data_IF_804328649123
#
_entry.id   IF_804328649123
#
_cell.length_a   1.000
_cell.length_b   1.000
_cell.length_c   1.000
_cell.angle_alpha   90.00
_cell.angle_beta   90.00
_cell.angle_gamma   90.00
#
_symmetry.space_group_name_H-M   'P 1'
#
loop_
_entity.id
_entity.type
_entity.pdbx_description
1 polymer ?
#
# COMPACT_ATOMS: atom_id res chain seq x y z
N UNK A 1 -8.33 -20.08 8.27
CA UNK A 1 -9.75 -19.07 7.85
C UNK A 1 -8.93 -17.71 7.92
N UNK A 2 -8.77 -17.20 6.88
CA UNK A 2 -7.57 -15.79 6.80
C UNK A 2 -8.46 -14.61 7.22
N UNK A 3 -8.30 -14.18 8.11
CA UNK A 3 -8.37 -12.91 8.56
C UNK A 3 -8.33 -11.73 7.61
N UNK A 4 -9.19 -11.37 7.46
CA UNK A 4 -9.05 -9.97 6.14
C UNK A 4 -9.10 -9.21 7.64
N UNK A 5 -8.16 -7.77 6.99
CA UNK A 5 -8.24 -6.65 6.94
C UNK A 5 -7.08 -6.38 8.26
N UNK A 6 -6.32 -6.40 8.20
CA UNK A 6 -5.35 -4.70 9.25
C UNK A 6 -5.41 -3.47 8.26
N UNK A 7 -5.90 -2.60 9.08
CA UNK A 7 -5.98 -1.24 8.71
C UNK A 7 -4.40 -0.76 9.52
N UNK A 8 -4.06 -0.43 8.66
CA UNK A 8 -2.29 0.23 8.48
C UNK A 8 -2.96 2.07 8.46
N UNK A 9 -2.63 2.54 9.55
CA UNK A 9 -2.61 4.01 9.94
C UNK A 9 -1.65 4.62 10.53
N UNK A 10 -0.91 5.70 9.86
CA UNK A 10 0.65 6.40 10.53
C UNK A 10 0.13 7.60 10.21
N UNK A 11 -1.08 8.03 9.79
CA UNK A 11 -1.32 9.36 9.79
C UNK A 11 -2.42 9.67 11.46
N UNK A 12 -2.19 10.49 11.89
CA UNK A 12 -3.10 11.37 12.79
C UNK A 12 -4.67 11.50 12.20
N UNK A 13 -5.42 10.40 12.00
CA UNK A 13 -7.06 10.69 11.58
C UNK A 13 -8.03 11.35 13.12
N UNK A 14 -8.63 12.00 12.58
CA UNK A 14 -9.61 12.40 14.22
C UNK A 14 -10.79 10.50 13.96
N UNK A 15 -10.80 9.86 13.32
CA UNK A 15 -11.52 8.62 12.53
C UNK A 15 -11.21 7.56 13.09
N UNK A 16 -10.03 7.87 14.25
CA UNK A 16 -8.81 6.42 14.33
C UNK A 16 -9.24 4.89 14.52
N UNK A 17 -10.61 5.30 14.90
CA UNK A 17 -11.49 3.93 16.09
C UNK A 17 -12.59 3.52 15.41
N UNK A 18 -12.88 4.05 13.80
CA UNK A 18 -14.28 3.67 12.95
C UNK A 18 -14.54 1.92 12.85
N UNK A 19 -13.48 1.50 12.39
CA UNK A 19 -13.22 -0.20 12.39
C UNK A 19 -13.17 -1.01 13.21
N UNK A 20 -12.08 -0.05 14.80
CA UNK A 20 -11.57 -1.16 15.80
C UNK A 20 -13.17 -0.90 17.26
N UNK A 21 -13.26 0.40 16.78
CA UNK A 21 -15.11 0.37 17.97
C UNK A 21 -16.18 -0.90 17.23
N UNK A 22 -16.13 -0.92 15.87
CA UNK A 22 -16.96 -1.43 15.16
C UNK A 22 -16.93 -3.23 14.94
N UNK A 23 -15.69 -3.65 15.25
CA UNK A 23 -15.43 -4.91 15.97
C UNK A 23 -14.40 -5.15 15.99
N UNK A 24 -14.62 -5.64 16.98
CA UNK A 24 -13.38 -6.05 17.93
C UNK A 24 -12.47 -7.25 17.78
N UNK A 25 -12.54 -7.88 16.77
CA UNK A 25 -11.30 -8.60 15.82
C UNK A 25 -10.41 -7.55 15.00
N UNK A 26 -10.74 -6.57 14.91
CA UNK A 26 -9.83 -5.85 14.12
C UNK A 26 -8.62 -4.72 15.05
N UNK A 27 -7.65 -5.36 14.79
CA UNK A 27 -6.28 -4.87 15.11
C UNK A 27 -5.71 -3.51 14.37
N UNK A 28 -5.86 -2.68 15.06
CA UNK A 28 -5.19 -1.35 14.06
C UNK A 28 -3.53 -1.14 14.65
N UNK A 29 -2.69 -1.50 13.92
CA UNK A 29 -1.42 -0.67 13.29
C UNK A 29 -1.38 0.55 13.02
N UNK A 30 -0.06 0.61 13.96
CA UNK A 30 0.67 2.04 13.51
C UNK A 30 2.22 2.23 13.85
N UNK A 31 2.63 3.49 13.00
CA UNK A 31 4.07 3.37 13.07
C UNK A 31 4.48 2.24 11.73
N UNK A 32 5.54 2.84 10.80
CA UNK A 32 6.00 2.66 9.62
C UNK A 32 6.64 1.06 10.14
N UNK A 33 7.88 1.14 10.97
CA UNK A 33 8.60 -0.23 11.09
C UNK A 33 7.60 -1.37 11.77
N UNK A 34 6.42 -1.26 12.82
CA UNK A 34 5.33 -2.28 12.76
C UNK A 34 4.13 -2.43 11.76
N UNK A 35 4.33 -1.63 10.90
CA UNK A 35 3.25 -1.67 9.82
C UNK A 35 4.27 -2.37 8.83
N UNK A 36 5.74 -2.42 8.48
CA UNK A 36 5.96 -3.15 7.51
C UNK A 36 6.65 -5.00 8.09
N UNK A 37 6.74 -4.49 9.46
CA UNK A 37 7.15 -6.07 10.13
C UNK A 37 6.12 -7.15 10.08
N UNK A 38 4.46 -6.03 9.95
CA UNK A 38 3.52 -7.07 9.44
C UNK A 38 3.06 -7.65 8.27
N UNK A 39 3.41 -6.35 7.33
CA UNK A 39 2.82 -6.80 5.85
C UNK A 39 4.16 -8.08 5.61
N UNK A 40 5.65 -7.69 5.92
CA UNK A 40 6.03 -8.86 5.40
C UNK A 40 6.21 -10.35 6.14
N UNK A 41 5.56 -10.02 7.59
CA UNK A 41 5.19 -11.81 8.85
C UNK A 41 3.80 -12.07 7.44
N UNK A 42 2.86 -11.60 6.75
CA UNK A 42 2.11 -11.52 5.93
C UNK A 42 2.29 -12.62 4.88
N UNK A 43 3.32 -12.19 4.19
CA UNK A 43 3.86 -12.53 2.96
C UNK A 43 4.89 -13.64 3.24
N UNK A 44 5.24 -14.08 4.48
CA UNK A 44 6.36 -15.16 4.52
C UNK A 44 5.28 -16.81 3.93
N UNK A 45 3.74 -16.20 4.56
CA UNK A 45 2.78 -17.18 4.50
C UNK A 45 2.33 -17.09 2.67
N UNK A 46 2.75 -16.02 1.66
CA UNK A 46 1.90 -15.57 0.89
C UNK A 46 2.46 -15.42 -0.35
N UNK A 47 2.75 -14.84 -1.59
CA UNK A 47 3.57 -14.36 -2.55
C UNK A 47 2.72 -13.13 -3.12
N UNK A 48 1.57 -12.76 -2.40
CA UNK A 48 0.58 -11.34 -2.50
C UNK A 48 -0.43 -11.31 -1.59
N UNK A 49 -0.45 -10.15 -1.31
CA UNK A 49 -1.42 -9.78 -0.45
C UNK A 49 -2.80 -8.52 -1.23
N UNK A 50 -3.25 -8.33 -0.57
CA UNK A 50 -4.54 -7.88 -1.07
C UNK A 50 -5.17 -6.34 0.18
N UNK A 51 -4.81 -5.64 -0.30
CA UNK A 51 -5.69 -4.39 0.64
C UNK A 51 -6.54 -3.85 0.20
N UNK A 52 -7.33 -3.24 1.36
CA UNK A 52 -8.45 -2.49 0.78
C UNK A 52 -8.13 -1.37 1.47
N UNK A 53 -8.70 0.05 0.64
CA UNK A 53 -8.37 1.18 1.04
C UNK A 53 -9.79 1.71 1.54
N UNK A 54 -9.47 2.47 2.16
CA UNK A 54 -10.08 3.52 3.29
C UNK A 54 -10.37 4.31 2.45
N UNK A 55 -11.75 4.41 1.45
CA UNK A 55 -11.99 5.32 0.71
C UNK A 55 -12.69 6.55 0.73
N UNK A 56 -13.42 6.73 2.24
CA UNK A 56 -13.66 8.14 3.06
C UNK A 56 -12.88 8.68 3.25
N UNK A 57 -11.29 8.20 3.47
CA UNK A 57 -10.63 9.25 3.89
C UNK A 57 -9.54 9.40 3.28
N UNK A 58 -9.42 8.80 1.90
CA UNK A 58 -8.67 8.86 0.75
C UNK A 58 -9.65 10.68 0.32
N UNK A 59 -10.42 10.08 -0.23
CA UNK A 59 -11.38 10.94 -1.35
C UNK A 59 -11.45 12.30 -0.39
N UNK A 60 -11.64 12.00 0.95
CA UNK A 60 -12.17 13.59 1.76
C UNK A 60 -10.52 14.37 1.84
N UNK A 61 -9.19 13.72 1.13
CA UNK A 61 -8.07 14.08 1.25
C UNK A 61 -7.37 14.84 -0.51
N UNK A 62 -8.72 15.19 -0.79
CA UNK A 62 -9.01 15.07 -2.41
C UNK A 62 -7.90 14.06 -3.30
N UNK A 63 -8.13 12.74 -2.89
CA UNK A 63 -7.41 11.89 -3.44
C UNK A 63 -5.82 11.89 -3.82
N UNK A 64 -5.64 12.48 -2.59
CA UNK A 64 -3.63 12.67 -2.71
C UNK A 64 -3.17 11.29 -2.34
N UNK A 65 -2.33 11.01 -3.12
CA UNK A 65 -1.20 9.57 -2.97
C UNK A 65 -0.63 9.90 -1.55
N UNK A 66 -0.41 10.67 -0.76
CA UNK A 66 0.29 11.02 0.60
C UNK A 66 -0.86 10.11 1.73
N UNK A 67 -2.23 10.25 1.32
CA UNK A 67 -3.13 9.01 2.18
C UNK A 67 -3.91 8.69 1.81
N UNK A 68 -3.37 7.49 0.57
CA UNK A 68 -3.17 6.49 0.19
C UNK A 68 -2.67 5.32 0.49
N UNK A 69 -2.96 4.02 -0.13
CA UNK A 69 -2.17 2.57 0.42
C UNK A 69 -0.98 2.90 0.91
N UNK A 70 -0.48 2.54 1.84
CA UNK A 70 0.80 2.63 2.37
C UNK A 70 1.78 1.44 1.60
N UNK A 71 2.94 1.96 1.18
CA UNK A 71 4.17 1.04 0.53
C UNK A 71 5.39 1.82 0.94
N UNK A 72 5.34 0.89 1.90
CA UNK A 72 7.07 0.84 2.92
C UNK A 72 8.15 0.03 1.59
N UNK A 73 9.29 0.84 1.40
CA UNK A 73 10.52 0.28 0.84
C UNK A 73 11.72 0.35 1.72
N UNK A 74 12.30 -0.77 1.72
CA UNK A 74 13.96 -0.67 2.23
C UNK A 74 14.81 -0.58 0.94
N UNK A 75 15.09 0.24 0.40
CA UNK A 75 16.27 0.07 -0.47
C UNK A 75 17.41 -0.79 0.13
N UNK A 76 17.79 -0.69 0.78
CA UNK A 76 19.18 -1.47 1.29
C UNK A 76 18.99 -3.22 1.19
N UNK A 77 17.55 -3.55 2.15
CA UNK A 77 17.03 -4.65 1.51
C UNK A 77 16.78 -5.16 0.37
N UNK A 78 16.13 -4.73 -0.14
CA UNK A 78 16.38 -5.00 -1.29
C UNK A 78 17.35 -4.96 -2.22
N UNK A 79 18.58 -4.07 -2.30
CA UNK A 79 19.78 -4.27 -3.05
C UNK A 79 20.87 -5.46 -1.75
N UNK A 80 20.19 -6.07 -0.81
CA UNK A 80 21.29 -6.99 -0.40
C UNK A 80 20.66 -8.51 -0.70
N UNK A 81 19.19 -8.50 -0.74
CA UNK A 81 18.58 -9.89 -0.74
C UNK A 81 17.76 -9.57 -2.00
N UNK A 82 17.62 -8.83 -3.12
CA UNK A 82 16.64 -8.87 -4.67
C UNK A 82 15.49 -8.68 -3.92
N UNK A 83 14.66 -8.86 -2.78
CA UNK A 83 13.68 -8.65 -2.71
C UNK A 83 12.95 -7.23 -2.46
N UNK A 84 11.94 -6.82 -3.20
CA UNK A 84 11.19 -5.44 -3.62
C UNK A 84 9.79 -5.99 -3.68
N UNK A 85 9.06 -5.08 -2.87
CA UNK A 85 7.39 -5.70 -2.62
C UNK A 85 7.15 -4.46 -3.85
N UNK A 86 5.89 -5.11 -5.00
CA UNK A 86 5.54 -4.33 -6.20
C UNK A 86 4.02 -4.26 -5.21
N UNK A 87 3.30 -2.83 -6.02
CA UNK A 87 2.40 -2.59 -5.58
C UNK A 87 1.35 -1.79 -7.24
N UNK A 88 0.42 -3.45 -7.30
CA UNK A 88 -0.09 -3.34 -8.83
C UNK A 88 -1.93 -2.52 -8.64
N UNK A 89 -2.27 -1.66 -9.73
CA UNK A 89 -3.41 -0.66 -8.98
C UNK A 89 -3.72 -0.38 -10.40
N UNK A 90 -4.80 0.20 -10.58
CA UNK A 90 -5.86 0.47 -11.84
C UNK A 90 -5.69 2.26 -11.54
N UNK A 91 -5.60 2.69 -10.33
CA UNK A 91 -6.14 3.95 -10.29
C UNK A 91 -4.29 5.40 -10.12
N UNK A 92 -2.83 3.79 -10.40
CA UNK A 92 -1.66 4.65 -10.83
C UNK A 92 -1.81 5.74 -12.25
N UNK A 93 -1.85 6.66 -11.72
CA UNK A 93 -1.96 7.73 -13.23
C UNK A 93 -0.39 7.84 -13.58
N UNK A 94 -0.21 8.22 -15.02
CA UNK A 94 0.89 8.44 -15.99
C UNK A 94 2.07 9.15 -14.94
N UNK A 95 1.30 10.00 -14.61
CA UNK A 95 2.64 10.82 -13.71
C UNK A 95 2.16 11.52 -12.55
N UNK A 96 1.24 10.26 -11.68
CA UNK A 96 1.06 10.79 -10.79
C UNK A 96 0.75 9.16 -9.87
N UNK A 97 1.12 8.84 -8.53
CA UNK A 97 0.52 7.70 -7.58
C UNK A 97 -0.80 7.43 -7.39
N UNK A 98 -1.85 8.64 -7.02
CA UNK A 98 -2.89 8.77 -6.79
C UNK A 98 -3.39 8.27 -5.79
N UNK A 99 -2.94 6.82 -5.68
CA UNK A 99 -3.33 5.93 -4.49
C UNK A 99 -2.87 5.11 -3.59
N UNK A 100 -1.17 5.27 -4.10
CA UNK A 100 -0.39 4.89 -2.90
C UNK A 100 0.89 5.22 -2.42
N UNK A 101 1.02 5.69 -1.24
CA UNK A 101 1.80 6.62 -0.90
C UNK A 101 3.19 5.63 -0.19
N UNK A 102 4.47 5.85 -1.25
CA UNK A 102 5.62 5.33 -1.25
C UNK A 102 6.31 5.96 -0.39
N UNK A 103 7.30 5.31 0.80
CA UNK A 103 7.94 5.84 1.82
C UNK A 103 8.84 4.81 1.98
N UNK A 104 10.29 5.31 2.29
CA UNK A 104 11.44 4.92 2.71
C UNK A 104 11.16 4.60 4.23
N UNK A 105 11.18 3.55 5.13
CA UNK A 105 11.14 2.94 6.12
C UNK A 105 11.55 3.29 7.09
N UNK A 106 12.41 3.68 6.66
CA UNK A 106 13.82 4.64 8.30
C UNK A 106 13.59 5.77 8.43
N UNK A 107 13.47 6.65 7.42
CA UNK A 107 13.27 8.00 7.42
C UNK A 107 11.53 8.11 7.45
N UNK A 108 11.05 7.62 7.02
CA UNK A 108 9.31 8.13 6.31
C UNK A 108 8.96 8.92 5.95
N UNK A 109 10.54 9.45 4.64
CA UNK A 109 9.88 10.45 4.11
C UNK A 109 9.45 9.57 2.44
N UNK A 110 8.89 10.46 1.80
CA UNK A 110 8.37 10.00 0.81
C UNK A 110 9.27 9.91 -0.41
N UNK A 111 8.70 9.11 -1.04
CA UNK A 111 9.61 8.49 -2.37
C UNK A 111 8.85 9.28 -3.53
N UNK A 112 9.87 10.01 -4.55
CA UNK A 112 9.58 10.60 -5.76
C UNK A 112 9.07 9.69 -6.57
N UNK A 113 8.24 10.07 -7.04
CA UNK A 113 7.01 9.05 -8.02
C UNK A 113 7.64 8.92 -9.09
N UNK A 114 8.89 9.90 -9.89
CA UNK A 114 9.64 9.06 -11.02
C UNK A 114 10.83 8.48 -10.99
N UNK A 115 11.09 8.20 -9.61
CA UNK A 115 12.07 6.82 -8.82
C UNK A 115 11.09 5.75 -8.49
N UNK A 116 9.96 5.77 -8.27
CA UNK A 116 8.77 4.86 -7.71
C UNK A 116 8.19 4.16 -9.37
N UNK A 117 7.83 4.74 -10.09
CA UNK A 117 7.21 4.47 -10.76
C UNK A 117 8.22 3.19 -11.81
N UNK A 118 7.07 2.02 -12.13
CA UNK A 118 7.93 1.22 -12.79
C UNK A 118 8.98 0.27 -11.89
N UNK A 119 9.38 0.41 -10.95
CA UNK A 119 10.21 -0.51 -9.94
C UNK A 119 9.28 -0.81 -8.68
N UNK A 120 8.25 0.09 -8.03
CA UNK A 120 7.60 -0.17 -6.69
C UNK A 120 5.89 -0.16 -7.04
N UNK A 121 5.69 0.85 -8.34
CA UNK A 121 4.42 1.00 -8.56
C UNK A 121 4.09 -0.01 -9.85
N UNK A 122 3.23 -0.29 -10.09
CA UNK A 122 2.87 -0.70 -11.26
C UNK A 122 1.42 -0.64 -11.65
N UNK A 123 1.26 0.50 -12.65
CA UNK A 123 -0.43 1.04 -12.96
C UNK A 123 -0.87 -0.70 -13.96
N UNK A 124 -1.86 -1.43 -13.42
CA UNK A 124 -2.88 -2.08 -14.17
C UNK A 124 -3.18 -1.83 -15.01
N UNK A 125 -3.80 -2.13 -16.32
CA UNK A 125 -4.94 -2.26 -17.35
C UNK A 125 -5.90 -3.17 -17.51
N UNK A 126 -6.73 -3.23 -16.21
CA UNK A 126 -7.39 -4.72 -16.38
C UNK A 126 -8.28 -4.89 -17.27
N UNK A 127 -8.77 -3.89 -18.58
CA UNK A 127 -9.37 -4.20 -19.79
C UNK A 127 -8.92 -4.45 -20.47
N UNK A 128 -7.06 -3.71 -20.60
CA UNK A 128 -6.45 -4.32 -21.63
C UNK A 128 -6.13 -6.01 -21.27
N UNK A 129 -5.74 -6.47 -20.28
CA UNK A 129 -5.16 -7.24 -19.64
C UNK A 129 -6.28 -8.99 -20.47
N UNK A 130 -7.64 -8.46 -20.33
CA UNK A 130 -8.73 -9.47 -20.11
C UNK A 130 -9.08 -9.01 -21.87
N UNK A 131 -8.77 -8.46 -22.46
CA UNK A 131 -9.02 -8.02 -23.82
C UNK A 131 -8.26 -8.45 -24.95
N UNK A 132 -6.84 -8.34 -24.29
CA UNK A 132 -5.87 -8.52 -25.53
C UNK A 132 -5.75 -10.19 -25.70
N UNK A 133 -6.46 -10.95 -25.24
CA UNK A 133 -6.91 -12.74 -26.34
C UNK A 133 -7.60 -12.15 -27.47
N UNK A 134 -6.39 -11.96 -28.90
CA UNK A 134 -6.62 -12.63 -29.96
C UNK A 134 -5.89 -13.06 -30.64
N UNK A 135 -5.65 -14.55 -30.56
CA UNK A 135 -4.58 -15.25 -31.33
C UNK A 135 -4.71 -14.43 -32.30
#
# INVERSE_FOLDING_TARGET
MPSFLQFLSYLTSPNNNFYSTSDRNVKVIRGFQSIQETLEGMLEGASILALRDYWEWWSAQAENGQYGKLLLIDEKKAEMNGDSAVFFDDHIDANHSHIVDVRDVRSGASVDFEKSCGKYLQRVEPFAAITAFRC
#
